data_IF_446961804749
#
_entry.id   IF_446961804749
#
_cell.length_a   1.000
_cell.length_b   1.000
_cell.length_c   1.000
_cell.angle_alpha   90.00
_cell.angle_beta   90.00
_cell.angle_gamma   90.00
#
_symmetry.space_group_name_H-M   'P 1'
#
loop_
_entity.id
_entity.type
_entity.pdbx_description
1 polymer ?
#
# COMPACT_ATOMS: atom_id res chain seq x y z
N UNK A 1 46.38 19.32 33.24
CA UNK A 1 44.62 20.35 32.73
C UNK A 1 44.31 19.88 31.10
N UNK A 2 45.71 20.00 30.00
CA UNK A 2 45.83 19.91 28.92
C UNK A 2 44.83 18.14 28.40
N UNK A 3 44.76 17.57 28.71
CA UNK A 3 45.18 16.26 28.12
C UNK A 3 43.26 15.82 28.27
N UNK A 4 42.67 16.10 29.32
CA UNK A 4 41.25 16.09 29.59
C UNK A 4 40.58 16.72 28.48
N UNK A 5 41.06 17.40 28.51
CA UNK A 5 39.61 18.44 27.35
C UNK A 5 39.98 18.02 25.45
N UNK A 6 41.20 17.07 25.50
CA UNK A 6 41.39 16.75 24.16
C UNK A 6 40.43 15.68 23.76
N UNK A 7 40.23 14.55 25.07
CA UNK A 7 39.14 13.62 24.96
C UNK A 7 37.75 13.67 24.65
N UNK A 8 37.19 14.73 25.31
CA UNK A 8 36.05 15.68 24.85
C UNK A 8 35.56 15.95 23.92
N UNK A 9 37.04 16.22 23.50
CA UNK A 9 36.48 17.50 21.88
C UNK A 9 36.38 16.09 20.82
N UNK A 10 36.99 14.95 20.76
CA UNK A 10 37.09 13.49 19.96
C UNK A 10 35.46 13.15 19.80
N UNK A 11 34.56 13.12 20.66
CA UNK A 11 33.28 12.74 21.00
C UNK A 11 32.21 13.47 20.72
N UNK A 12 32.43 14.67 20.43
CA UNK A 12 31.86 15.66 19.68
C UNK A 12 31.77 15.68 18.47
N UNK A 13 32.82 14.99 17.43
CA UNK A 13 33.14 14.90 16.10
C UNK A 13 32.44 13.36 15.43
N UNK A 14 32.25 12.44 16.80
CA UNK A 14 31.98 11.49 16.38
C UNK A 14 30.01 11.22 16.41
N UNK A 15 29.93 12.40 16.88
CA UNK A 15 27.96 12.43 16.90
C UNK A 15 27.42 12.99 15.69
N UNK A 16 27.85 13.28 14.97
CA UNK A 16 27.32 14.19 13.96
C UNK A 16 27.75 13.30 12.58
N UNK A 17 28.14 12.49 12.69
CA UNK A 17 28.80 11.29 11.00
C UNK A 17 27.71 10.43 10.96
N UNK A 18 26.89 10.69 11.43
CA UNK A 18 25.59 9.15 11.42
C UNK A 18 24.39 10.09 10.54
N UNK A 19 23.97 11.10 10.17
CA UNK A 19 22.72 10.85 9.29
C UNK A 19 23.16 11.92 8.36
N UNK A 20 23.77 10.44 7.08
CA UNK A 20 24.26 10.46 6.34
C UNK A 20 23.98 9.22 5.17
N UNK A 21 22.89 8.37 5.73
CA UNK A 21 22.42 7.63 4.65
C UNK A 21 20.67 7.44 4.81
N UNK A 22 20.31 8.78 5.05
CA UNK A 22 18.76 8.33 4.14
C UNK A 22 19.62 7.25 2.98
N UNK A 23 19.42 6.49 2.93
CA UNK A 23 19.37 5.63 1.66
C UNK A 23 18.41 6.23 0.50
N UNK A 24 18.71 7.26 -0.64
CA UNK A 24 17.62 7.08 -1.66
C UNK A 24 17.09 5.25 -1.68
N UNK A 25 15.92 5.27 -1.18
CA UNK A 25 15.21 3.86 -1.57
C UNK A 25 15.10 3.64 -3.04
N UNK A 26 16.35 3.21 -3.83
CA UNK A 26 15.56 3.08 -5.02
C UNK A 26 14.03 2.67 -5.21
N UNK A 27 13.03 3.60 -5.67
CA UNK A 27 11.33 2.85 -5.40
C UNK A 27 11.47 2.44 -6.84
N UNK A 28 11.37 0.65 -6.84
CA UNK A 28 11.40 -0.09 -7.66
C UNK A 28 9.49 -0.15 -8.42
N UNK A 29 8.56 -0.09 -7.37
CA UNK A 29 7.60 0.33 -8.05
C UNK A 29 6.81 1.41 -7.05
N UNK A 30 5.56 1.73 -7.72
CA UNK A 30 4.42 2.68 -6.51
C UNK A 30 2.93 1.94 -7.14
N UNK A 31 2.24 2.40 -5.95
CA UNK A 31 0.98 1.58 -6.24
C UNK A 31 0.11 3.12 -6.32
N UNK A 32 -1.14 2.91 -7.57
CA UNK A 32 -1.82 3.64 -7.91
C UNK A 32 -3.01 3.61 -7.63
N UNK A 33 -3.73 4.52 -7.04
CA UNK A 33 -5.34 4.04 -6.12
C UNK A 33 -5.99 5.60 -6.39
N UNK A 34 -7.58 5.25 -6.39
CA UNK A 34 -8.05 6.73 -6.01
C UNK A 34 -8.95 6.74 -5.01
N UNK A 35 -9.41 8.08 -4.42
CA UNK A 35 -10.04 8.34 -3.34
C UNK A 35 -11.89 8.01 -3.65
N UNK A 36 -12.26 7.94 -4.43
CA UNK A 36 -13.37 7.84 -5.48
C UNK A 36 -14.11 6.23 -4.71
N UNK A 37 -13.24 5.86 -4.69
CA UNK A 37 -13.63 4.15 -4.41
C UNK A 37 -12.49 3.77 -3.03
N UNK A 38 -13.04 4.80 -2.02
CA UNK A 38 -12.12 4.48 -0.23
C UNK A 38 -11.90 3.26 0.07
N UNK A 39 -12.37 2.18 -0.34
CA UNK A 39 -12.53 0.97 0.17
C UNK A 39 -11.08 -0.01 -0.87
N UNK A 40 -10.83 0.24 -2.07
CA UNK A 40 -9.76 0.34 -2.67
C UNK A 40 -8.56 0.63 -1.87
N UNK A 41 -8.57 1.86 -1.67
CA UNK A 41 -7.36 3.01 -1.84
C UNK A 41 -7.04 2.85 0.02
N UNK A 42 -7.66 1.60 0.88
CA UNK A 42 -7.22 1.12 1.81
C UNK A 42 -6.70 -0.09 1.41
N UNK A 43 -6.81 -0.95 0.67
CA UNK A 43 -6.28 -1.95 0.58
C UNK A 43 -4.69 -1.98 -0.21
N UNK A 44 -4.99 -0.98 -1.17
CA UNK A 44 -3.64 0.07 -1.29
C UNK A 44 -3.01 -0.37 -0.58
N UNK A 45 -3.45 0.92 0.30
CA UNK A 45 -1.92 1.50 1.67
C UNK A 45 -1.59 0.42 2.15
N UNK A 46 -2.15 -1.25 2.50
CA UNK A 46 -1.52 -1.92 3.17
C UNK A 46 -0.85 -2.94 2.33
N UNK A 47 -1.13 -2.78 0.78
CA UNK A 47 -0.03 -3.47 0.15
C UNK A 47 0.65 -2.59 -0.40
N UNK A 48 0.80 -0.99 -0.31
CA UNK A 48 2.13 -0.40 -0.21
C UNK A 48 3.12 -0.61 0.95
N UNK A 49 2.72 -0.46 1.86
CA UNK A 49 3.39 -0.75 2.99
C UNK A 49 4.18 -2.45 3.33
N UNK A 50 3.78 -3.11 2.32
CA UNK A 50 4.38 -4.62 2.23
C UNK A 50 5.48 -4.85 1.50
N UNK A 51 5.33 -3.80 0.54
CA UNK A 51 6.51 -3.70 -0.77
C UNK A 51 7.39 -2.85 -0.54
N UNK A 52 7.35 -1.68 0.47
CA UNK A 52 7.75 -0.65 0.52
C UNK A 52 7.66 0.68 -0.33
N UNK A 53 6.57 0.84 -1.11
CA UNK A 53 6.22 1.66 -1.87
C UNK A 53 5.23 2.47 -1.65
N UNK A 54 5.77 4.08 -2.45
CA UNK A 54 4.60 4.95 -1.84
C UNK A 54 3.60 4.56 -2.83
N UNK A 55 2.35 5.26 -2.27
CA UNK A 55 0.72 5.21 -2.69
C UNK A 55 0.46 6.92 -3.49
N UNK A 56 0.26 6.89 -4.81
CA UNK A 56 -0.02 8.40 -5.25
C UNK A 56 -1.62 7.96 -5.90
N UNK A 57 -2.17 9.03 -5.99
CA UNK A 57 -3.62 9.23 -6.16
C UNK A 57 -4.01 9.76 -7.68
N UNK A 58 -5.27 8.81 -8.35
CA UNK A 58 -5.65 9.34 -9.36
C UNK A 58 -6.97 9.82 -9.70
N UNK A 59 -7.57 10.39 -10.60
CA UNK A 59 -8.73 10.53 -10.63
C UNK A 59 -9.37 9.69 -12.10
N UNK A 60 -10.47 9.51 -12.15
CA UNK A 60 -10.65 8.55 -13.05
C UNK A 60 -10.08 8.04 -14.37
N UNK A 61 -10.03 9.46 -14.98
CA UNK A 61 -9.74 9.49 -16.70
C UNK A 61 -8.74 9.91 -16.73
N UNK A 62 -7.73 10.58 -15.48
CA UNK A 62 -6.42 11.04 -15.97
C UNK A 62 -6.07 11.35 -14.52
N UNK A 63 -4.29 11.36 -14.63
CA UNK A 63 -3.71 11.42 -14.08
C UNK A 63 -3.04 12.79 -13.50
N UNK A 64 -3.58 13.06 -12.37
CA UNK A 64 -3.15 14.62 -11.92
C UNK A 64 -2.17 15.05 -12.06
N UNK A 65 -1.50 16.12 -12.10
CA UNK A 65 0.19 17.04 -12.07
C UNK A 65 0.80 16.37 -11.01
N UNK A 66 0.42 16.45 -9.81
CA UNK A 66 1.35 16.01 -9.23
C UNK A 66 2.01 14.51 -8.62
N UNK A 67 0.90 13.59 -9.41
CA UNK A 67 0.92 12.38 -9.65
C UNK A 67 2.15 12.39 -10.30
N UNK A 68 2.15 12.71 -11.56
CA UNK A 68 3.17 12.94 -13.07
C UNK A 68 4.37 13.41 -12.62
N UNK A 69 4.22 14.21 -11.33
CA UNK A 69 5.37 14.80 -11.04
C UNK A 69 6.39 13.79 -10.17
N UNK A 70 5.49 13.04 -9.22
CA UNK A 70 5.77 12.41 -8.30
C UNK A 70 6.62 10.88 -8.77
N UNK A 71 5.93 10.61 -10.14
CA UNK A 71 6.33 9.46 -11.26
C UNK A 71 7.29 9.99 -11.59
N UNK A 72 7.54 11.08 -12.29
CA UNK A 72 8.57 11.64 -12.98
C UNK A 72 10.10 11.60 -12.26
N UNK A 73 9.73 11.77 -10.64
CA UNK A 73 11.06 12.01 -9.71
C UNK A 73 11.27 10.91 -9.13
N UNK A 74 10.10 9.84 -9.25
CA UNK A 74 11.02 8.34 -8.16
C UNK A 74 11.37 7.52 -9.47
N UNK A 75 11.10 7.79 -10.78
CA UNK A 75 11.05 7.17 -11.83
C UNK A 75 11.21 4.95 -11.27
N UNK A 76 9.72 5.18 -11.03
CA UNK A 76 9.02 3.38 -10.67
C UNK A 76 10.04 2.85 -12.07
N UNK A 77 9.84 1.33 -12.33
CA UNK A 77 9.55 0.54 -13.24
C UNK A 77 8.39 0.06 -13.52
N UNK A 78 7.69 -0.10 -12.52
CA UNK A 78 6.76 -1.20 -12.24
C UNK A 78 5.72 0.38 -11.29
N UNK A 79 4.21 0.03 -12.21
CA UNK A 79 3.25 1.09 -11.43
C UNK A 79 2.23 -0.15 -10.92
N UNK A 80 1.39 -0.31 -9.99
CA UNK A 80 0.57 -1.23 -9.61
C UNK A 80 -0.84 -0.10 -9.50
N UNK A 81 -1.72 0.03 -10.35
CA UNK A 81 -2.94 0.04 -10.20
C UNK A 81 -4.01 -0.72 -9.39
N UNK A 82 -4.44 -0.37 -8.31
CA UNK A 82 -5.23 -1.16 -7.56
C UNK A 82 -6.87 -0.27 -7.37
N UNK A 83 -7.52 -1.26 -8.39
CA UNK A 83 -8.89 -0.10 -8.24
C UNK A 83 -9.48 -0.78 -9.49
N UNK A 84 -10.77 -1.45 -9.75
CA UNK A 84 -11.29 -1.67 -11.29
C UNK A 84 -11.15 -0.29 -12.55
N UNK A 85 -11.93 -0.21 -13.20
CA UNK A 85 -11.76 -0.21 -14.59
C UNK A 85 -12.86 0.89 -14.34
N UNK A 86 -13.88 0.81 -13.57
CA UNK A 86 -15.23 1.57 -13.51
C UNK A 86 -14.58 2.60 -12.63
N UNK A 87 -13.85 2.56 -11.66
CA UNK A 87 -13.04 3.87 -10.53
C UNK A 87 -11.52 4.45 -11.43
N UNK A 88 -10.99 3.40 -11.68
CA UNK A 88 -9.82 3.91 -12.79
C UNK A 88 -9.45 3.71 -14.05
N UNK A 89 -9.99 4.47 -15.04
CA UNK A 89 -10.59 3.85 -16.13
C UNK A 89 -9.12 3.32 -16.84
N UNK A 90 -9.69 3.19 -18.38
CA UNK A 90 -8.25 2.84 -19.63
C UNK A 90 -7.71 3.73 -19.96
N UNK A 91 -7.87 4.97 -19.59
CA UNK A 91 -7.13 5.97 -20.30
C UNK A 91 -5.91 5.98 -18.96
N UNK A 92 -6.39 6.02 -17.80
CA UNK A 92 -4.78 6.20 -16.92
C UNK A 92 -3.75 5.30 -17.29
N UNK A 93 -4.26 4.05 -17.76
CA UNK A 93 -3.38 2.93 -17.73
C UNK A 93 -2.79 2.62 -18.39
N UNK A 94 -3.81 3.32 -19.88
CA UNK A 94 -2.79 3.07 -21.33
C UNK A 94 -1.75 4.23 -21.34
N UNK A 95 -2.76 5.43 -20.65
CA UNK A 95 -0.97 6.82 -20.92
C UNK A 95 0.14 6.07 -19.38
N UNK A 96 0.28 5.40 -18.62
CA UNK A 96 1.22 4.97 -17.98
C UNK A 96 1.92 3.89 -18.91
N UNK A 97 1.37 3.21 -19.22
CA UNK A 97 2.23 2.01 -20.63
C UNK A 97 2.64 2.70 -21.90
N UNK A 98 1.50 3.92 -22.26
CA UNK A 98 2.24 4.50 -23.44
C UNK A 98 3.82 5.49 -22.63
N UNK A 99 4.29 5.80 -21.17
CA UNK A 99 4.77 6.58 -21.04
C UNK A 99 6.46 5.25 -20.46
N UNK A 100 5.72 4.07 -20.81
CA UNK A 100 7.00 2.54 -21.05
C UNK A 100 6.95 2.43 -19.65
N UNK A 101 6.47 2.31 -18.24
CA UNK A 101 5.71 1.92 -17.18
C UNK A 101 6.09 0.01 -17.24
N UNK A 102 6.20 -0.69 -16.19
CA UNK A 102 5.49 -2.10 -16.63
C UNK A 102 4.11 -1.46 -15.90
N UNK A 103 2.37 -1.85 -16.03
CA UNK A 103 1.48 -1.47 -15.54
C UNK A 103 0.47 -2.90 -14.96
N UNK A 104 0.59 -2.93 -13.86
CA UNK A 104 -0.29 -4.28 -13.13
C UNK A 104 -1.75 -3.56 -12.58
N UNK A 105 -2.57 -4.45 -13.06
CA UNK A 105 -3.78 -3.91 -12.70
C UNK A 105 -4.70 -5.14 -11.79
N UNK A 106 -4.57 -4.53 -10.00
CA UNK A 106 -5.16 -5.60 -8.93
C UNK A 106 -6.34 -4.91 -8.98
N UNK A 107 -7.25 -5.59 -8.80
CA UNK A 107 -9.14 -5.44 -8.68
C UNK A 107 -9.81 -7.10 -9.14
N UNK A 108 -10.84 -6.70 -7.94
CA UNK A 108 -12.38 -7.75 -7.98
C UNK A 108 -13.02 -7.01 -8.56
N UNK A 109 -14.90 -7.80 -8.67
CA UNK A 109 -15.77 -6.79 -9.20
C UNK A 109 -16.36 -6.21 -8.01
N UNK A 110 -15.66 -6.68 -7.01
CA UNK A 110 -16.54 -6.23 -5.65
C UNK A 110 -15.04 -5.50 -4.73
N UNK A 111 -15.60 -4.36 -3.50
CA UNK A 111 -14.61 -4.50 -2.99
C UNK A 111 -14.16 -5.21 -1.92
N UNK A 112 -14.39 -6.39 -1.85
CA UNK A 112 -14.15 -7.82 -1.05
C UNK A 112 -13.06 -8.56 -2.08
N UNK A 113 -14.13 -8.42 -3.43
CA UNK A 113 -13.09 -9.30 -4.41
C UNK A 113 -11.49 -9.00 -4.93
N UNK A 114 -11.84 -6.80 -4.32
CA UNK A 114 -10.49 -6.14 -4.92
C UNK A 114 -9.41 -6.54 -3.39
N UNK A 115 -9.80 -6.45 -2.37
CA UNK A 115 -9.18 -7.05 -1.32
C UNK A 115 -8.78 -8.76 -1.40
N UNK A 116 -9.25 -9.49 -1.87
CA UNK A 116 -8.76 -10.74 -1.97
C UNK A 116 -7.81 -10.70 -2.87
N UNK A 117 -7.96 -10.23 -4.56
CA UNK A 117 -7.04 -10.19 -5.64
C UNK A 117 -5.81 -9.63 -5.06
N UNK A 118 -5.52 -8.11 -3.94
CA UNK A 118 -4.83 -7.56 -3.53
C UNK A 118 -4.28 -8.84 -2.46
N UNK A 119 -4.54 -9.34 -1.27
CA UNK A 119 -4.05 -10.07 -0.70
C UNK A 119 -3.58 -11.58 -1.61
N UNK A 120 -4.16 -12.11 -2.91
CA UNK A 120 -3.72 -13.27 -2.92
C UNK A 120 -2.05 -12.70 -3.63
N UNK A 121 -2.11 -11.18 -4.67
CA UNK A 121 -1.07 -11.27 -5.40
C UNK A 121 0.23 -10.94 -4.29
N UNK A 122 0.55 -10.14 -3.09
CA UNK A 122 1.25 -9.47 -2.48
C UNK A 122 1.60 -10.76 -1.06
N UNK A 123 0.85 -11.84 -1.08
CA UNK A 123 1.18 -12.90 0.13
C UNK A 123 0.98 -14.08 -0.68
N UNK A 124 1.71 -14.41 -1.62
CA UNK A 124 1.56 -15.24 -2.50
C UNK A 124 1.51 -16.42 -1.15
N UNK A 125 2.62 -16.68 -0.85
CA UNK A 125 3.16 -17.43 0.61
C UNK A 125 2.08 -17.59 1.73
N UNK A 126 0.87 -16.61 1.80
CA UNK A 126 0.11 -15.82 2.79
C UNK A 126 1.16 -15.18 4.08
N UNK A 127 -0.60 -15.57 5.24
CA UNK A 127 0.45 -14.64 6.15
C UNK A 127 0.21 -15.40 7.13
N UNK A 128 0.72 -15.01 8.93
CA UNK A 128 0.47 -15.52 10.16
C UNK A 128 -0.61 -15.04 10.55
N UNK A 129 -0.89 -13.35 10.37
CA UNK A 129 -2.07 -12.05 10.69
C UNK A 129 -2.72 -11.99 9.97
N UNK A 130 -3.93 -12.08 9.81
CA UNK A 130 -4.79 -11.15 8.85
C UNK A 130 -5.31 -10.35 9.93
N UNK A 131 -5.59 -8.97 8.97
CA UNK A 131 -6.28 -7.57 9.49
C UNK A 131 -7.66 -7.53 8.59
N UNK A 132 -8.96 -7.62 9.77
CA UNK A 132 -10.26 -7.26 8.80
C UNK A 132 -10.86 -6.29 9.11
N UNK A 133 -10.78 -5.19 8.54
CA UNK A 133 -11.56 -3.79 8.22
C UNK A 133 -12.89 -4.05 7.90
N UNK A 134 -13.80 -3.72 8.48
CA UNK A 134 -15.76 -4.09 7.94
C UNK A 134 -16.32 -2.78 8.39
N UNK A 135 -17.00 -1.91 7.78
CA UNK A 135 -18.05 -0.93 8.30
C UNK A 135 -19.66 -1.94 8.13
N UNK A 136 -20.61 -1.30 9.39
CA UNK A 136 -21.57 -1.80 9.37
C UNK A 136 -22.38 -1.24 8.78
N UNK A 137 -22.21 -0.12 8.07
CA UNK A 137 -22.60 0.21 6.67
C UNK A 137 -23.10 -0.76 5.62
N UNK A 138 -24.68 -1.08 5.80
CA UNK A 138 -25.24 -1.84 4.38
C UNK A 138 -25.22 -1.41 3.33
N UNK A 139 -24.24 -1.48 2.88
CA UNK A 139 -23.42 -1.48 1.46
C UNK A 139 -24.23 -2.20 0.09
N UNK A 140 -24.79 -2.02 -1.00
CA UNK A 140 -25.56 -3.16 -1.50
C UNK A 140 -24.41 -4.45 -2.17
N UNK A 141 -23.20 -4.28 -2.21
CA UNK A 141 -22.42 -5.14 -2.94
C UNK A 141 -22.70 -6.54 -1.76
N UNK A 142 -23.46 -7.04 -1.62
CA UNK A 142 -23.39 -8.19 -1.18
C UNK A 142 -22.73 -8.93 -0.22
N UNK A 143 -24.32 -8.88 1.21
CA UNK A 143 -24.13 -9.36 1.89
C UNK A 143 -22.75 -9.57 3.12
N UNK A 144 -22.44 -8.94 3.96
CA UNK A 144 -21.72 -8.88 4.94
C UNK A 144 -21.19 -10.25 5.94
N UNK A 145 -22.00 -11.08 5.74
CA UNK A 145 -21.54 -12.68 5.73
C UNK A 145 -20.58 -13.55 5.25
N UNK A 146 -20.20 -12.88 3.64
CA UNK A 146 -18.99 -13.43 2.39
C UNK A 146 -18.07 -13.18 3.37
N UNK A 147 -17.88 -11.76 3.79
CA UNK A 147 -16.00 -11.43 4.33
C UNK A 147 -15.84 -11.85 5.63
N UNK A 148 -16.41 -12.48 6.41
CA UNK A 148 -16.21 -13.21 7.60
C UNK A 148 -15.92 -14.83 7.47
N UNK A 149 -16.97 -15.23 6.55
CA UNK A 149 -16.70 -16.60 5.95
C UNK A 149 -15.61 -16.90 5.28
N UNK A 150 -15.22 -16.19 4.20
CA UNK A 150 -13.83 -15.63 3.35
C UNK A 150 -12.85 -15.83 4.22
N UNK A 151 -12.58 -15.22 5.13
CA UNK A 151 -11.53 -14.44 6.27
C UNK A 151 -11.28 -16.05 7.13
N UNK A 152 -12.56 -16.71 7.42
CA UNK A 152 -12.16 -17.72 8.04
C UNK A 152 -11.65 -18.91 7.27
N UNK A 153 -12.45 -18.90 5.78
CA UNK A 153 -11.91 -20.12 5.01
C UNK A 153 -10.48 -19.58 5.27
N UNK A 154 -9.86 -18.58 4.84
CA UNK A 154 -8.59 -18.06 3.87
C UNK A 154 -7.79 -18.64 5.61
N UNK A 155 -8.40 -18.30 6.79
CA UNK A 155 -7.59 -19.01 7.91
C UNK A 155 -7.47 -19.94 8.39
N UNK A 156 -8.40 -20.80 8.01
CA UNK A 156 -8.85 -22.44 8.14
C UNK A 156 -7.58 -23.29 7.47
N UNK A 157 -7.47 -22.73 6.49
CA UNK A 157 -6.51 -23.24 5.73
C UNK A 157 -5.29 -23.82 6.36
N UNK A 158 -4.83 -22.45 6.75
CA UNK A 158 -3.77 -22.55 8.24
C UNK A 158 -4.06 -22.38 9.99
N UNK A 159 -4.80 -23.68 10.39
CA UNK A 159 -4.62 -24.13 11.51
C UNK A 159 -5.27 -22.91 12.99
N UNK A 160 -4.66 -21.65 12.85
CA UNK A 160 -4.49 -21.10 13.90
C UNK A 160 -5.42 -19.60 13.88
N UNK A 161 -6.78 -19.08 14.12
CA UNK A 161 -7.29 -18.20 13.47
C UNK A 161 -8.01 -17.79 15.14
N UNK A 162 -7.17 -16.59 15.57
CA UNK A 162 -7.68 -15.75 16.78
C UNK A 162 -8.06 -14.66 16.48
N UNK A 163 -9.48 -14.32 16.99
CA UNK A 163 -10.19 -12.93 16.70
C UNK A 163 -9.94 -12.04 17.78
N UNK A 164 -9.19 -11.28 18.01
CA UNK A 164 -9.22 -10.22 19.30
C UNK A 164 -10.02 -9.00 18.67
N UNK A 165 -10.91 -8.47 18.88
CA UNK A 165 -11.41 -7.53 18.97
C UNK A 165 -10.70 -6.14 19.58
N UNK A 166 -9.96 -5.92 18.84
CA UNK A 166 -9.45 -4.22 19.58
C UNK A 166 -10.37 -3.31 19.55
N UNK A 167 -10.83 -2.48 20.72
CA UNK A 167 -11.56 -1.05 20.91
C UNK A 167 -10.81 0.06 20.20
N UNK A 168 -10.77 0.46 19.09
CA UNK A 168 -10.26 1.42 18.80
C UNK A 168 -10.15 3.13 19.04
N UNK A 169 -9.84 3.62 20.73
CA UNK A 169 -10.35 5.13 20.68
C UNK A 169 -9.19 5.58 19.89
N UNK A 170 -9.86 6.26 18.95
CA UNK A 170 -9.38 7.37 18.48
C UNK A 170 -8.90 8.68 18.68
N UNK A 171 -8.02 9.00 19.20
CA UNK A 171 -7.38 10.31 19.99
C UNK A 171 -7.55 11.47 19.30
#
# INVERSE_FOLDING_TARGET
MVIQMKRFLIILLMGISLCSIVSAQDIDSVILTTTENYPDSFVAAVAANKIGSPVLLTDKNEIPIDTKNQLNELKPTTVYIIGGPSVIGARVENSLKGQGYEVIRIWGITRYGTSTEVAQYFWVGGSEKAVLVWDKTGTPDNGNEDMLVMAKDLARERKEFNSGSGNWNLR
#
